data_IF_477183471536
#
_entry.id   IF_477183471536
#
_cell.length_a   1.000
_cell.length_b   1.000
_cell.length_c   1.000
_cell.angle_alpha   90.00
_cell.angle_beta   90.00
_cell.angle_gamma   90.00
#
_symmetry.space_group_name_H-M   'P 1'
#
loop_
_entity.id
_entity.type
_entity.pdbx_description
1 polymer ?
#
# COMPACT_ATOMS: atom_id res chain seq x y z
N UNK A 1 -42.27 -0.53 48.35
CA UNK A 1 -42.86 0.91 47.76
C UNK A 1 -42.60 0.56 46.26
N UNK A 2 -43.49 0.49 45.66
CA UNK A 2 -43.94 -0.06 44.78
C UNK A 2 -44.30 1.62 43.84
N UNK A 3 -43.70 2.17 42.95
CA UNK A 3 -44.39 3.42 42.58
C UNK A 3 -44.52 2.93 41.01
N UNK A 4 -45.38 2.61 40.58
CA UNK A 4 -46.60 2.51 39.11
C UNK A 4 -46.83 4.16 38.53
N UNK A 5 -46.22 4.33 37.59
CA UNK A 5 -46.37 5.18 36.53
C UNK A 5 -47.20 4.90 35.24
N UNK A 6 -48.02 5.58 34.98
CA UNK A 6 -48.80 5.20 33.78
C UNK A 6 -48.16 6.10 32.50
N UNK A 7 -48.87 5.46 31.37
CA UNK A 7 -48.79 5.31 30.04
C UNK A 7 -49.78 6.76 29.31
N UNK A 8 -48.93 8.16 28.98
CA UNK A 8 -49.96 8.65 28.38
C UNK A 8 -49.98 8.50 26.80
N UNK A 9 -51.31 8.18 26.29
CA UNK A 9 -50.93 8.76 24.84
C UNK A 9 -51.77 9.99 24.69
N UNK A 10 -51.03 10.58 23.65
CA UNK A 10 -51.66 11.26 22.99
C UNK A 10 -51.16 11.62 21.31
N UNK A 11 -51.61 11.39 20.50
CA UNK A 11 -52.41 11.92 19.38
C UNK A 11 -51.13 12.71 18.45
N UNK A 12 -51.04 11.88 17.29
CA UNK A 12 -51.81 11.73 16.03
C UNK A 12 -52.29 13.33 15.32
N UNK A 13 -51.50 13.47 13.72
CA UNK A 13 -51.74 14.41 12.84
C UNK A 13 -50.31 15.52 12.68
N UNK A 14 -50.33 15.56 12.00
CA UNK A 14 -49.32 16.69 11.08
C UNK A 14 -48.42 16.25 10.00
N UNK A 15 -48.04 16.08 9.06
CA UNK A 15 -48.79 16.10 7.72
C UNK A 15 -47.70 16.07 6.34
N UNK A 16 -48.72 15.39 6.04
CA UNK A 16 -48.35 15.16 4.55
C UNK A 16 -48.36 16.66 3.48
N UNK A 17 -47.02 16.56 3.44
CA UNK A 17 -46.32 18.12 2.62
C UNK A 17 -45.13 18.02 2.47
N UNK A 18 -44.22 17.33 2.22
CA UNK A 18 -42.69 17.76 1.82
C UNK A 18 -41.72 16.73 1.03
N UNK A 19 -42.51 15.90 0.15
CA UNK A 19 -42.08 14.72 -0.68
C UNK A 19 -42.00 15.89 -1.95
N UNK A 20 -41.90 16.67 -2.24
CA UNK A 20 -42.15 17.09 -3.70
C UNK A 20 -40.84 18.44 -3.89
N UNK A 21 -39.56 17.97 -3.67
CA UNK A 21 -38.63 19.24 -3.81
C UNK A 21 -36.87 18.31 -4.03
N UNK A 22 -36.43 17.25 -4.24
CA UNK A 22 -35.49 16.28 -4.63
C UNK A 22 -34.98 15.87 -5.32
N UNK A 23 -36.04 16.54 -6.61
CA UNK A 23 -35.75 15.58 -8.00
C UNK A 23 -34.93 16.54 -9.12
N UNK A 24 -35.15 17.60 -9.00
CA UNK A 24 -34.04 18.63 -9.73
C UNK A 24 -32.70 18.99 -9.62
N UNK A 25 -31.92 18.35 -8.82
CA UNK A 25 -30.60 18.72 -8.32
C UNK A 25 -29.84 17.77 -9.28
N UNK A 26 -30.10 17.11 -9.83
CA UNK A 26 -29.17 15.79 -10.18
C UNK A 26 -28.70 15.82 -11.50
N UNK A 27 -29.40 17.05 -12.59
CA UNK A 27 -29.57 17.37 -14.12
C UNK A 27 -28.32 18.36 -14.30
N UNK A 28 -27.63 18.95 -13.65
CA UNK A 28 -26.79 19.96 -13.64
C UNK A 28 -25.61 20.07 -13.11
N UNK A 29 -24.78 18.41 -13.08
CA UNK A 29 -23.28 18.32 -13.07
C UNK A 29 -22.72 17.63 -14.08
N UNK A 30 -23.24 17.02 -14.94
CA UNK A 30 -22.10 16.76 -16.55
C UNK A 30 -22.35 17.64 -17.36
N UNK A 31 -21.49 18.74 -17.48
CA UNK A 31 -20.91 19.18 -18.74
C UNK A 31 -19.90 20.33 -18.49
N UNK A 32 -19.11 20.15 -16.94
CA UNK A 32 -18.13 20.62 -17.15
C UNK A 32 -16.97 19.70 -16.79
N UNK A 33 -16.35 18.88 -17.72
CA UNK A 33 -14.90 18.24 -17.11
C UNK A 33 -14.06 17.40 -18.83
N UNK A 34 -14.54 18.59 -19.63
CA UNK A 34 -14.06 18.26 -20.92
C UNK A 34 -12.76 19.32 -21.47
N UNK A 35 -11.72 19.32 -20.88
CA UNK A 35 -10.72 20.26 -21.83
C UNK A 35 -9.43 20.27 -20.14
N UNK A 36 -8.70 19.35 -19.95
CA UNK A 36 -7.30 19.32 -19.98
C UNK A 36 -6.93 17.61 -20.29
N UNK A 37 -6.69 17.51 -21.14
CA UNK A 37 -6.41 16.01 -21.85
C UNK A 37 -4.53 16.67 -22.02
N UNK A 38 -3.23 15.84 -21.74
CA UNK A 38 -2.56 16.07 -21.98
C UNK A 38 -0.83 16.78 -21.66
N UNK A 39 -1.30 16.95 -20.11
CA UNK A 39 0.35 16.62 -19.41
C UNK A 39 0.48 15.79 -19.06
N UNK A 40 1.40 14.98 -19.58
CA UNK A 40 2.00 13.61 -19.18
C UNK A 40 2.66 13.40 -18.18
N UNK A 41 1.88 13.57 -17.21
CA UNK A 41 2.40 13.45 -15.74
C UNK A 41 2.43 11.81 -15.47
N UNK A 42 4.31 12.33 -15.19
CA UNK A 42 4.60 10.74 -14.35
C UNK A 42 4.11 10.18 -13.62
N UNK A 43 3.20 9.67 -13.37
CA UNK A 43 2.10 9.19 -11.84
C UNK A 43 3.03 8.38 -11.50
N UNK A 44 3.64 8.39 -10.57
CA UNK A 44 4.57 7.47 -9.99
C UNK A 44 3.39 7.11 -8.92
N UNK A 45 3.44 5.62 -8.90
CA UNK A 45 2.25 4.67 -8.16
C UNK A 45 3.28 4.60 -7.02
N UNK A 46 2.83 5.04 -5.94
CA UNK A 46 3.61 4.22 -4.94
C UNK A 46 2.48 3.00 -3.84
N UNK A 47 3.39 2.46 -3.41
CA UNK A 47 2.38 1.13 -2.72
C UNK A 47 1.27 1.82 -2.15
N UNK A 48 0.22 0.99 -2.25
CA UNK A 48 -1.15 1.50 -1.54
C UNK A 48 -1.06 0.50 -0.49
N UNK A 49 -1.97 1.09 0.73
CA UNK A 49 -1.91 -0.15 1.66
C UNK A 49 -2.32 -1.51 1.29
N UNK A 50 -3.17 -1.77 0.15
CA UNK A 50 -3.92 -3.23 -0.14
C UNK A 50 -2.39 -3.86 -0.80
N UNK A 51 -1.41 -3.34 -2.00
CA UNK A 51 -0.49 -3.42 -2.40
C UNK A 51 0.19 -4.01 -0.97
N UNK A 52 0.51 -3.28 -0.04
CA UNK A 52 1.16 -3.17 1.11
C UNK A 52 0.71 -5.08 1.75
N UNK A 53 -0.44 -4.98 1.61
CA UNK A 53 -1.29 -6.31 2.59
C UNK A 53 -0.64 -7.70 1.45
N UNK A 54 -0.24 -7.65 0.12
CA UNK A 54 -0.43 -8.34 -0.75
C UNK A 54 0.99 -8.48 -0.48
N UNK A 55 2.18 -7.84 -0.36
CA UNK A 55 3.37 -7.96 -0.02
C UNK A 55 3.67 -9.01 1.00
N UNK A 56 2.56 -8.84 2.00
CA UNK A 56 2.38 -9.27 4.05
C UNK A 56 1.97 -10.60 3.52
N UNK A 57 0.99 -10.94 2.75
CA UNK A 57 0.44 -12.38 2.40
C UNK A 57 1.87 -13.02 1.64
N UNK A 58 2.73 -12.60 0.54
CA UNK A 58 3.65 -12.84 0.21
C UNK A 58 4.91 -13.49 1.21
N UNK A 59 4.77 -12.57 2.33
CA UNK A 59 6.08 -12.81 2.96
C UNK A 59 5.78 -13.98 3.97
N UNK A 60 4.31 -14.07 4.68
CA UNK A 60 3.93 -15.08 5.10
C UNK A 60 3.91 -16.86 4.64
N UNK A 61 3.62 -16.28 3.35
CA UNK A 61 3.27 -17.62 2.79
C UNK A 61 4.63 -17.92 2.09
N UNK A 62 5.55 -17.54 2.14
CA UNK A 62 7.64 -17.41 1.93
C UNK A 62 7.78 -18.54 3.36
N UNK A 63 7.02 -18.02 4.56
CA UNK A 63 7.97 -18.66 5.91
C UNK A 63 7.98 -20.32 5.30
N UNK A 64 7.52 -20.88 4.79
CA UNK A 64 7.40 -22.97 4.40
C UNK A 64 8.35 -22.81 2.96
N UNK A 65 8.85 -21.76 2.63
CA UNK A 65 9.98 -22.56 0.96
C UNK A 65 10.92 -21.67 1.23
N UNK A 66 10.70 -20.62 1.71
CA UNK A 66 12.33 -19.73 1.51
C UNK A 66 13.93 -20.29 2.48
N UNK A 67 13.53 -21.14 3.19
CA UNK A 67 15.15 -21.40 3.66
C UNK A 67 16.40 -21.33 2.82
N UNK A 68 15.71 -21.28 1.57
CA UNK A 68 16.58 -21.29 0.68
C UNK A 68 18.11 -19.84 0.34
N UNK A 69 16.69 -19.03 0.88
CA UNK A 69 17.41 -17.18 0.49
C UNK A 69 18.53 -16.83 0.65
N UNK A 70 19.50 -16.56 0.80
CA UNK A 70 20.79 -16.10 0.97
C UNK A 70 21.13 -15.27 1.96
N UNK A 71 19.83 -14.16 2.23
CA UNK A 71 20.62 -13.58 3.53
C UNK A 71 19.15 -12.46 2.83
N UNK A 72 18.55 -11.37 4.07
CA UNK A 72 17.77 -10.42 4.57
C UNK A 72 16.87 -10.09 3.00
N UNK A 73 18.09 -9.24 2.49
CA UNK A 73 17.78 -9.06 1.29
C UNK A 73 17.29 -9.69 0.05
N UNK A 74 18.08 -10.78 -0.59
CA UNK A 74 16.94 -11.56 -1.11
C UNK A 74 15.82 -12.10 -0.89
N UNK A 75 15.45 -12.47 0.31
CA UNK A 75 14.23 -13.01 0.82
C UNK A 75 13.13 -11.89 0.57
N UNK A 76 13.65 -10.41 0.75
CA UNK A 76 12.71 -9.40 0.80
C UNK A 76 12.55 -9.01 -0.62
N UNK A 77 13.77 -9.27 -1.82
CA UNK A 77 13.71 -9.16 -3.25
C UNK A 77 12.47 -9.95 -3.74
N UNK A 78 12.70 -11.28 -3.49
CA UNK A 78 12.12 -12.36 -3.51
C UNK A 78 10.54 -12.48 -3.63
N UNK A 79 10.00 -11.91 -2.01
CA UNK A 79 8.93 -11.16 -0.99
C UNK A 79 8.36 -10.11 -2.21
N UNK A 80 8.71 -9.49 -2.68
CA UNK A 80 8.54 -8.34 -3.40
C UNK A 80 8.17 -8.63 -4.82
N UNK A 81 8.94 -9.46 -5.47
CA UNK A 81 8.69 -10.10 -6.68
C UNK A 81 7.68 -10.74 -7.13
N UNK A 82 7.97 -12.12 -5.64
CA UNK A 82 6.21 -12.66 -5.80
C UNK A 82 5.07 -11.55 -5.73
N UNK A 83 4.73 -11.04 -4.70
CA UNK A 83 3.89 -10.33 -4.74
C UNK A 83 3.57 -8.89 -6.09
N UNK A 84 4.71 -9.21 -7.16
CA UNK A 84 4.12 -8.46 -8.54
C UNK A 84 5.23 -7.23 -8.36
N UNK A 85 5.62 -6.54 -7.08
CA UNK A 85 6.23 -5.37 -7.32
C UNK A 85 7.97 -5.86 -7.84
N UNK A 86 8.09 -5.28 -8.64
CA UNK A 86 9.19 -5.54 -9.26
C UNK A 86 10.37 -4.59 -9.46
N UNK A 87 11.66 -4.43 -8.85
CA UNK A 87 12.63 -4.07 -8.86
C UNK A 87 14.39 -4.37 -9.26
N UNK A 88 15.12 -4.00 -9.47
CA UNK A 88 16.44 -4.48 -9.48
C UNK A 88 17.14 -4.85 -8.28
N UNK A 89 17.37 -6.16 -7.99
CA UNK A 89 18.21 -6.24 -7.31
C UNK A 89 19.09 -5.59 -6.08
N UNK A 90 19.00 -5.43 -4.89
CA UNK A 90 19.54 -4.36 -3.87
C UNK A 90 19.97 -4.95 -2.63
N UNK A 91 21.45 -4.80 -2.12
CA UNK A 91 21.49 -4.82 -1.12
C UNK A 91 21.39 -4.22 0.07
N UNK A 92 21.05 -4.67 1.14
CA UNK A 92 20.69 -3.89 2.62
C UNK A 92 21.44 -2.66 2.41
N UNK A 93 22.53 -2.37 2.23
CA UNK A 93 23.50 -1.43 2.65
C UNK A 93 22.76 -0.42 1.31
N UNK A 94 22.70 -0.67 -0.13
CA UNK A 94 21.97 -0.22 -0.85
C UNK A 94 20.48 0.74 -0.86
N UNK A 95 19.75 -0.31 -0.21
CA UNK A 95 18.66 0.56 0.24
C UNK A 95 18.20 1.16 1.36
N UNK A 96 19.56 1.04 2.39
CA UNK A 96 19.83 2.13 3.40
C UNK A 96 20.35 3.37 3.08
N UNK A 97 21.22 3.34 2.03
CA UNK A 97 21.46 4.64 1.04
C UNK A 97 20.33 5.06 0.15
N UNK A 98 19.52 4.80 -0.06
CA UNK A 98 18.32 4.53 -1.22
C UNK A 98 18.29 4.19 -2.43
N UNK A 99 17.46 3.72 -3.06
CA UNK A 99 17.66 3.46 -4.33
C UNK A 99 16.06 3.55 -5.48
N UNK A 100 16.45 3.46 -6.95
CA UNK A 100 15.16 3.69 -7.36
C UNK A 100 14.49 3.08 -7.25
N UNK A 101 13.07 3.23 -7.56
CA UNK A 101 11.68 2.65 -7.22
C UNK A 101 11.61 2.59 -5.07
N UNK A 102 12.32 3.15 -4.82
CA UNK A 102 11.83 3.39 -3.61
C UNK A 102 12.12 4.64 -3.03
N UNK A 103 10.78 4.73 -2.20
CA UNK A 103 10.89 6.30 -1.77
C UNK A 103 10.98 6.23 0.06
N UNK A 104 12.02 7.25 0.64
CA UNK A 104 11.83 7.29 1.85
C UNK A 104 10.86 7.77 2.72
N UNK A 105 10.53 7.45 4.10
CA UNK A 105 8.79 7.83 4.18
C UNK A 105 9.67 8.12 6.09
N UNK A 106 8.79 8.74 6.62
CA UNK A 106 8.81 8.87 8.49
C UNK A 106 7.35 7.94 8.83
N UNK A 107 6.54 7.96 7.77
CA UNK A 107 5.06 6.92 8.66
C UNK A 107 4.83 5.32 7.89
N UNK A 108 5.47 4.64 7.88
CA UNK A 108 5.27 3.51 7.70
C UNK A 108 3.87 3.03 7.63
N UNK A 109 3.30 2.32 6.59
CA UNK A 109 2.52 1.20 6.32
C UNK A 109 2.52 -0.11 6.19
N UNK A 110 1.60 -1.17 6.33
CA UNK A 110 2.10 -2.59 5.94
C UNK A 110 2.49 -2.61 4.52
N UNK A 111 3.54 -3.87 4.51
CA UNK A 111 3.89 -3.89 3.14
C UNK A 111 5.61 -2.86 2.78
N UNK A 112 6.06 -1.62 3.41
CA UNK A 112 6.64 -0.72 3.86
C UNK A 112 8.02 -1.45 4.07
N UNK A 113 9.31 -1.12 3.53
CA UNK A 113 10.69 -1.62 3.98
C UNK A 113 11.44 -0.64 5.81
N UNK A 114 11.36 -1.79 6.21
CA UNK A 114 12.55 -1.08 7.45
C UNK A 114 14.06 -1.64 7.41
N UNK A 115 14.84 -0.57 7.15
CA UNK A 115 15.83 -0.42 6.90
C UNK A 115 17.17 -0.52 7.36
N UNK A 116 18.14 -1.02 7.84
CA UNK A 116 19.02 -0.83 8.70
C UNK A 116 20.23 -1.08 7.89
N UNK A 117 21.76 -0.72 8.30
CA UNK A 117 23.10 -1.04 7.61
C UNK A 117 23.35 -2.55 7.96
N UNK A 118 23.37 -2.74 6.43
CA UNK A 118 23.40 -4.39 6.85
C UNK A 118 22.15 -5.38 7.23
N UNK A 119 20.81 -4.65 7.28
CA UNK A 119 19.96 -5.60 7.56
C UNK A 119 18.72 -4.85 6.83
N UNK A 120 17.32 -5.89 6.61
CA UNK A 120 16.34 -5.67 5.78
C UNK A 120 14.87 -6.54 6.46
N UNK A 121 14.05 -5.67 6.75
CA UNK A 121 12.96 -6.72 6.89
C UNK A 121 11.40 -5.57 5.80
N UNK A 122 10.95 -6.12 5.85
CA UNK A 122 8.91 -5.81 5.98
C UNK A 122 7.94 -5.48 7.09
N UNK A 123 7.58 -4.07 6.93
CA UNK A 123 6.84 -3.73 7.64
C UNK A 123 5.97 -4.98 7.75
N UNK A 124 5.04 -5.28 9.35
CA UNK A 124 3.84 -6.16 8.89
C UNK A 124 2.70 -5.49 9.76
N UNK A 125 3.33 -4.50 11.07
CA UNK A 125 2.16 -4.11 12.12
C UNK A 125 3.18 -2.59 12.33
N UNK A 126 2.84 -1.40 11.58
CA UNK A 126 3.66 -0.45 11.86
C UNK A 126 2.91 0.27 13.64
N UNK A 127 1.88 0.14 13.91
CA UNK A 127 1.49 0.28 15.47
C UNK A 127 1.83 -0.39 16.12
N UNK A 128 2.71 -1.52 15.85
CA UNK A 128 2.73 -2.32 17.04
C UNK A 128 4.76 -2.72 16.65
N UNK A 129 4.97 -1.38 15.77
CA UNK A 129 6.42 -1.93 15.25
C UNK A 129 6.94 -3.34 14.81
N UNK A 130 5.89 -3.81 14.46
CA UNK A 130 6.35 -5.50 14.28
C UNK A 130 6.68 -5.69 12.26
N UNK A 131 8.11 -6.18 12.32
CA UNK A 131 8.20 -6.52 10.62
C UNK A 131 9.04 -7.83 10.60
N UNK A 132 8.65 -8.23 9.32
CA UNK A 132 9.35 -9.88 9.02
C UNK A 132 10.61 -9.94 8.06
N UNK A 133 11.39 -10.74 8.57
CA UNK A 133 12.81 -10.32 7.89
C UNK A 133 13.48 -12.17 7.66
N UNK A 134 14.25 -12.12 7.38
CA UNK A 134 15.57 -13.20 7.53
C UNK A 134 16.32 -13.02 9.16
N UNK A 135 16.10 -13.34 10.38
CA UNK A 135 17.08 -13.74 11.22
C UNK A 135 18.00 -14.67 11.35
N UNK A 136 18.44 -14.82 12.12
CA UNK A 136 19.47 -15.45 12.73
C UNK A 136 19.00 -17.05 12.99
N UNK A 137 17.80 -17.55 13.12
CA UNK A 137 16.93 -18.61 13.08
C UNK A 137 16.11 -18.59 12.06
N UNK A 138 16.28 -18.09 10.92
CA UNK A 138 15.40 -18.14 9.74
C UNK A 138 14.30 -17.22 9.68
N UNK A 139 13.08 -17.39 8.77
CA UNK A 139 12.51 -16.24 8.46
C UNK A 139 11.22 -16.03 9.54
N UNK A 140 11.59 -14.55 10.25
CA UNK A 140 10.52 -14.86 11.33
C UNK A 140 10.67 -13.37 11.43
N UNK A 141 9.67 -12.75 12.73
CA UNK A 141 9.00 -11.52 12.83
C UNK A 141 9.47 -11.09 14.11
N UNK A 142 10.08 -9.65 14.25
CA UNK A 142 10.02 -9.03 15.53
C UNK A 142 9.61 -7.27 15.39
N UNK A 143 10.39 -6.76 16.61
CA UNK A 143 9.78 -5.87 16.74
C UNK A 143 10.96 -4.81 16.64
N UNK A 144 11.18 -4.06 15.46
CA UNK A 144 11.70 -3.13 15.05
C UNK A 144 12.48 -1.67 15.87
N UNK A 145 11.39 -1.67 17.50
CA UNK A 145 12.34 -0.70 18.61
C UNK A 145 12.63 -1.70 19.47
N UNK A 146 12.97 -3.07 19.55
CA UNK A 146 13.51 -3.80 20.54
C UNK A 146 14.94 -3.32 20.71
N UNK A 147 15.46 -3.62 22.01
CA UNK A 147 16.75 -2.98 22.51
C UNK A 147 18.04 -3.66 21.41
N UNK A 148 17.93 -5.03 20.55
CA UNK A 148 18.86 -5.39 19.86
C UNK A 148 19.25 -4.60 18.31
N UNK A 149 17.81 -4.19 17.68
CA UNK A 149 17.29 -3.53 16.69
C UNK A 149 17.63 -1.94 16.96
N UNK A 150 17.22 -1.38 17.72
CA UNK A 150 17.74 0.15 18.10
C UNK A 150 19.40 0.39 18.12
N UNK A 151 19.84 -0.43 18.87
CA UNK A 151 21.36 -1.01 18.98
C UNK A 151 21.98 -0.82 17.58
N UNK A 152 21.48 -0.89 16.35
CA UNK A 152 22.14 -1.16 15.13
C UNK A 152 22.05 0.37 14.35
N UNK A 153 21.46 0.88 15.30
CA UNK A 153 21.17 2.42 14.93
C UNK A 153 19.53 2.86 14.39
N UNK A 154 19.63 3.93 14.08
CA UNK A 154 18.36 4.66 13.46
C UNK A 154 17.50 3.54 11.99
N UNK A 155 16.62 3.02 12.11
CA UNK A 155 16.15 2.36 11.44
C UNK A 155 15.48 3.21 9.68
N UNK A 156 15.57 2.89 8.97
CA UNK A 156 15.18 3.96 7.89
C UNK A 156 13.86 3.17 7.26
N UNK A 157 12.56 4.07 6.90
CA UNK A 157 11.45 3.27 6.47
C UNK A 157 11.52 4.19 4.52
N UNK A 158 10.97 2.91 4.09
CA UNK A 158 11.35 3.40 2.22
C UNK A 158 9.89 2.14 2.08
N UNK A 159 9.08 3.22 1.13
CA UNK A 159 8.04 2.54 -0.17
C UNK A 159 8.40 2.54 -1.45
N UNK A 160 7.67 1.51 -1.62
CA UNK A 160 8.22 1.30 -2.84
C UNK A 160 7.06 2.12 -3.98
N UNK A 161 7.79 2.76 -5.01
CA UNK A 161 7.14 3.93 -6.12
C UNK A 161 7.08 2.81 -7.42
N UNK A 162 6.08 2.85 -7.90
CA UNK A 162 6.59 1.81 -9.41
C UNK A 162 6.89 2.83 -10.16
N UNK A 163 8.00 3.40 -11.22
CA UNK A 163 7.71 3.92 -12.14
C UNK A 163 7.02 3.57 -13.95
N UNK A 164 5.85 4.35 -14.06
CA UNK A 164 5.45 3.70 -15.36
C UNK A 164 6.17 3.77 -16.17
N UNK A 165 7.01 2.17 -17.18
CA UNK A 165 7.99 2.51 -17.62
C UNK A 165 7.10 3.00 -18.93
N UNK A 166 5.67 3.13 -19.06
CA UNK A 166 4.90 3.60 -20.55
C UNK A 166 4.32 4.93 -20.12
N UNK A 167 4.99 5.74 -19.93
CA UNK A 167 4.20 6.68 -19.55
C UNK A 167 4.20 8.32 -21.06
N UNK A 168 5.31 7.34 -21.68
CA UNK A 168 5.81 7.71 -23.41
C UNK A 168 5.46 6.59 -24.31
N UNK A 169 5.22 5.27 -23.90
CA UNK A 169 4.79 4.68 -25.19
C UNK A 169 3.62 5.05 -25.78
N UNK A 170 3.33 5.63 -27.06
CA UNK A 170 2.15 5.55 -28.00
C UNK A 170 2.21 4.61 -28.50
N UNK A 171 0.57 4.02 -28.24
CA UNK A 171 0.60 2.44 -29.04
C UNK A 171 0.78 2.73 -30.76
N UNK A 172 1.86 1.98 -30.82
CA UNK A 172 2.02 1.77 -32.61
C UNK A 172 0.42 1.10 -32.94
N UNK A 173 -0.40 2.18 -33.84
CA UNK A 173 -1.12 1.39 -34.29
C UNK A 173 -0.94 0.36 -35.50
N UNK A 174 -1.23 -0.17 -35.31
CA UNK A 174 -1.21 -1.67 -36.11
C UNK A 174 -1.69 -0.93 -37.33
N UNK A 175 -1.07 -0.54 -38.22
CA UNK A 175 -1.32 -0.50 -39.61
C UNK A 175 -1.93 -1.41 -40.57
N UNK A 176 -3.33 -0.88 -40.45
CA UNK A 176 -4.31 -2.20 -41.41
C UNK A 176 -3.34 -2.65 -42.85
N UNK A 177 -2.97 -3.63 -42.83
CA UNK A 177 -2.77 -4.70 -43.73
C UNK A 177 -4.11 -4.40 -44.75
N UNK A 178 -4.34 -3.76 -46.00
CA UNK A 178 -5.39 -3.69 -46.93
C UNK A 178 -5.07 -4.74 -47.84
N UNK A 179 -5.77 -5.67 -47.95
CA UNK A 179 -6.06 -6.44 -49.09
C UNK A 179 -5.89 -5.75 -50.35
N UNK A 180 -5.78 -6.11 -51.28
CA UNK A 180 -5.49 -6.15 -52.49
C UNK A 180 -6.39 -7.38 -52.96
#
# INVERSE_FOLDING_TARGET
MRIRVKPTVAALLCGLALCASWAQEEHRQTRTSSTNANQGLKTDRTLSPDDGLSVIAAALDSRARLYSERDCSHLVHAIYERAGFLYPYASSSDLYVGIEGFRRIVRPQPGDLVVWRGHVGIVIRPSRHIFFSLMRAGPGIDDYEAPYWTSRGHARFYRYVQSDPCAGCVPIRARPTGLK
#
